data_IF_741414092622
#
_entry.id   IF_741414092622
#
_cell.length_a   1.000
_cell.length_b   1.000
_cell.length_c   1.000
_cell.angle_alpha   90.00
_cell.angle_beta   90.00
_cell.angle_gamma   90.00
#
_symmetry.space_group_name_H-M   'P 1'
#
loop_
_entity.id
_entity.type
_entity.pdbx_description
1 polymer ?
#
# COMPACT_ATOMS: atom_id res chain seq x y z
N UNK A 1 13.53 -4.89 17.17
CA UNK A 1 13.00 -3.47 17.29
C UNK A 1 12.56 -3.41 16.13
N UNK A 2 10.55 -3.03 16.53
CA UNK A 2 9.48 -3.13 15.49
C UNK A 2 10.34 -1.50 14.81
N UNK A 3 10.19 -1.56 13.81
CA UNK A 3 10.89 -0.27 12.61
C UNK A 3 9.26 0.12 12.78
N UNK A 4 8.94 2.01 13.11
CA UNK A 4 7.55 2.56 12.95
C UNK A 4 7.42 3.00 11.78
N UNK A 5 6.58 2.53 11.00
CA UNK A 5 5.85 3.22 9.45
C UNK A 5 5.51 4.23 9.56
N UNK A 6 6.75 5.34 8.73
CA UNK A 6 6.22 6.80 9.37
C UNK A 6 5.39 7.00 7.76
N UNK A 7 5.01 5.79 6.81
CA UNK A 7 4.49 6.25 5.76
C UNK A 7 3.10 5.27 5.16
N UNK A 8 2.36 5.37 5.97
CA UNK A 8 1.54 4.40 6.13
C UNK A 8 0.36 5.22 5.41
N UNK A 9 -0.44 4.46 4.23
CA UNK A 9 -1.34 5.49 3.09
C UNK A 9 -2.46 5.08 3.81
N UNK A 10 -3.54 5.64 4.04
CA UNK A 10 -4.79 5.59 4.60
C UNK A 10 -5.66 6.17 3.92
N UNK A 11 -6.47 5.59 3.35
CA UNK A 11 -7.85 6.14 2.65
C UNK A 11 -8.69 7.40 4.14
N UNK A 12 -8.81 8.01 4.13
CA UNK A 12 -10.05 8.67 5.10
C UNK A 12 -10.22 9.74 3.96
N UNK A 13 -11.50 10.65 4.71
CA UNK A 13 -12.16 11.91 4.05
C UNK A 13 -12.09 12.95 4.94
N UNK A 14 -11.92 14.50 4.76
CA UNK A 14 -11.45 15.57 5.33
C UNK A 14 -12.18 16.65 4.89
N UNK A 15 -12.90 17.21 5.88
CA UNK A 15 -13.82 18.70 5.54
C UNK A 15 -12.69 19.95 6.10
N UNK A 16 -12.98 21.00 5.75
CA UNK A 16 -12.36 22.22 6.84
C UNK A 16 -13.41 23.23 6.83
N UNK A 17 -13.40 23.89 7.62
CA UNK A 17 -14.43 25.22 7.35
C UNK A 17 -13.82 26.40 8.12
N UNK A 18 -13.66 27.79 7.49
CA UNK A 18 -13.53 28.85 8.25
C UNK A 18 -14.75 29.28 9.80
N UNK A 19 -13.77 29.92 10.99
CA UNK A 19 -14.91 30.14 11.81
C UNK A 19 -14.16 31.32 11.70
N UNK A 20 -15.21 32.52 12.77
CA UNK A 20 -15.02 33.52 13.28
C UNK A 20 -13.31 33.47 13.97
N UNK A 21 -13.03 32.19 14.51
CA UNK A 21 -11.78 32.15 15.47
C UNK A 21 -10.87 31.55 15.16
N UNK A 22 -10.97 30.96 13.36
CA UNK A 22 -9.47 30.26 12.52
C UNK A 22 -10.55 29.07 12.04
N UNK A 23 -10.03 28.16 11.87
CA UNK A 23 -10.14 26.89 11.02
C UNK A 23 -10.58 25.94 12.07
N UNK A 24 -11.79 25.07 11.55
CA UNK A 24 -11.69 23.67 11.95
C UNK A 24 -11.68 22.82 11.29
N UNK A 25 -11.30 21.87 11.14
CA UNK A 25 -11.11 20.50 10.40
C UNK A 25 -11.73 19.35 10.89
N UNK A 26 -12.50 18.74 10.16
CA UNK A 26 -12.87 17.79 10.78
C UNK A 26 -12.09 16.25 9.63
N UNK A 27 -11.96 14.96 10.49
CA UNK A 27 -11.22 13.80 9.17
C UNK A 27 -11.79 12.75 9.52
N UNK A 28 -12.49 12.35 9.10
CA UNK A 28 -12.86 10.68 9.04
C UNK A 28 -12.08 9.56 8.64
N UNK A 29 -11.46 8.92 9.55
CA UNK A 29 -10.68 7.74 8.62
C UNK A 29 -11.19 6.22 8.99
N UNK A 30 -12.05 5.33 8.03
CA UNK A 30 -12.86 4.14 8.20
C UNK A 30 -11.17 3.42 8.76
N UNK A 31 -12.19 2.62 9.45
CA UNK A 31 -11.31 1.36 10.69
C UNK A 31 -10.90 0.22 8.97
N UNK A 32 -11.26 0.21 8.37
CA UNK A 32 -11.26 -0.55 6.97
C UNK A 32 -9.92 -0.56 6.97
N UNK A 33 -9.71 0.93 6.57
CA UNK A 33 -7.97 1.32 6.40
C UNK A 33 -6.78 1.50 7.21
N UNK A 34 -7.37 0.81 8.88
CA UNK A 34 -6.07 1.07 9.73
C UNK A 34 -6.07 -0.90 10.13
N UNK A 35 -4.90 -1.23 10.08
CA UNK A 35 -4.30 -2.57 10.67
C UNK A 35 -4.65 -2.60 11.90
N UNK A 36 -5.60 -3.09 13.08
CA UNK A 36 -5.84 -3.15 14.17
C UNK A 36 -6.21 -4.69 14.93
N UNK A 37 -5.74 -5.61 15.89
CA UNK A 37 -5.78 -6.81 16.30
C UNK A 37 -7.41 -6.84 16.34
N UNK A 38 -8.03 -7.88 16.30
CA UNK A 38 -9.26 -8.14 17.00
C UNK A 38 -9.18 -8.24 18.41
N UNK A 39 -10.00 -7.15 19.19
CA UNK A 39 -10.33 -7.53 20.32
C UNK A 39 -11.76 -7.27 21.13
N UNK A 40 -12.32 -7.26 22.13
CA UNK A 40 -13.63 -6.61 22.44
C UNK A 40 -13.39 -5.27 23.11
N UNK A 41 -12.31 -5.34 23.82
CA UNK A 41 -11.76 -3.69 24.32
C UNK A 41 -10.86 -3.70 24.04
N UNK A 42 -10.09 -2.14 23.19
CA UNK A 42 -8.85 -1.82 22.62
C UNK A 42 -8.87 -0.50 23.77
N UNK A 43 -7.17 -0.34 23.74
CA UNK A 43 -6.34 1.35 23.63
C UNK A 43 -5.32 1.39 22.52
N UNK A 44 -5.98 2.31 22.33
CA UNK A 44 -5.08 3.20 21.12
C UNK A 44 -4.03 4.27 21.43
N UNK A 45 -3.21 4.30 20.86
CA UNK A 45 -1.69 5.72 20.91
C UNK A 45 -2.84 6.63 19.78
N UNK A 46 -2.85 7.94 20.18
CA UNK A 46 -3.17 8.79 19.74
C UNK A 46 -2.36 10.32 19.38
N UNK A 47 -2.02 10.94 18.59
CA UNK A 47 -1.28 12.04 18.81
C UNK A 47 -2.01 12.70 18.11
N UNK A 48 -2.10 14.42 18.08
CA UNK A 48 -3.05 15.35 16.47
C UNK A 48 -1.24 16.42 17.02
N UNK A 49 -0.72 16.59 15.55
CA UNK A 49 0.31 17.48 15.38
C UNK A 49 -0.09 18.37 14.63
N UNK A 50 -0.17 19.69 15.11
CA UNK A 50 -0.53 20.98 14.14
C UNK A 50 1.07 21.50 14.00
N UNK A 51 1.20 21.42 12.77
CA UNK A 51 2.26 22.42 12.14
C UNK A 51 1.87 23.61 11.44
N UNK A 52 2.30 24.43 11.74
CA UNK A 52 2.34 26.14 11.97
C UNK A 52 3.18 26.72 10.69
N UNK A 53 3.28 26.22 9.19
CA UNK A 53 4.42 27.03 8.12
C UNK A 53 4.90 28.32 8.61
N UNK A 54 3.96 29.57 8.97
CA UNK A 54 4.55 30.49 8.79
C UNK A 54 5.72 30.93 9.62
N UNK A 55 5.20 30.57 10.88
CA UNK A 55 6.30 30.66 12.11
C UNK A 55 7.06 29.72 12.45
N UNK A 56 7.07 28.27 12.07
CA UNK A 56 7.75 26.90 12.29
C UNK A 56 7.66 26.30 13.28
N UNK A 57 6.23 26.77 14.21
CA UNK A 57 6.25 26.03 15.68
C UNK A 57 5.18 24.75 15.03
N UNK A 58 5.17 24.36 16.54
CA UNK A 58 4.86 22.40 15.77
C UNK A 58 4.01 22.45 17.50
N UNK A 59 2.88 22.67 17.41
CA UNK A 59 2.04 22.08 18.47
C UNK A 59 1.33 20.59 18.84
N UNK A 60 1.75 19.52 19.54
CA UNK A 60 1.39 18.42 20.41
C UNK A 60 -0.28 18.70 20.73
N UNK A 61 -1.24 17.45 20.79
CA UNK A 61 -1.72 17.25 21.47
C UNK A 61 -1.72 16.92 23.37
N UNK A 62 -0.90 16.21 23.46
CA UNK A 62 -0.24 15.78 24.12
C UNK A 62 1.44 15.95 24.18
N UNK A 63 1.46 16.78 26.00
CA UNK A 63 3.03 16.59 25.94
C UNK A 63 4.09 16.32 25.36
N UNK A 64 4.79 16.33 24.44
CA UNK A 64 6.12 15.63 23.88
C UNK A 64 7.09 16.25 23.87
N UNK A 65 7.96 15.42 24.79
CA UNK A 65 9.34 15.82 25.09
C UNK A 65 10.42 15.52 23.78
N UNK A 66 11.05 16.70 23.23
CA UNK A 66 11.76 16.12 22.09
C UNK A 66 13.00 15.09 22.93
N UNK A 67 13.65 15.32 23.69
CA UNK A 67 14.65 14.47 23.73
C UNK A 67 14.64 12.56 24.09
N UNK A 68 12.82 12.51 24.59
CA UNK A 68 12.32 11.07 24.79
C UNK A 68 12.99 10.33 23.67
N UNK A 69 13.21 9.11 24.07
CA UNK A 69 13.37 7.83 23.21
C UNK A 69 12.33 7.78 21.92
N UNK A 70 11.14 7.46 21.89
CA UNK A 70 9.83 7.55 21.05
C UNK A 70 9.31 8.64 21.55
N UNK A 71 8.49 9.39 20.18
CA UNK A 71 7.39 10.13 19.86
C UNK A 71 6.16 9.34 20.38
N UNK A 72 6.14 8.42 19.78
CA UNK A 72 4.96 7.29 19.82
C UNK A 72 4.85 7.14 21.46
N UNK A 73 5.72 6.39 22.39
CA UNK A 73 5.14 6.20 23.56
C UNK A 73 4.78 7.42 24.22
N UNK A 74 4.90 8.51 24.05
CA UNK A 74 4.12 9.70 24.50
C UNK A 74 2.97 10.22 23.74
N UNK A 75 2.30 9.48 23.00
CA UNK A 75 1.28 9.64 22.96
C UNK A 75 0.03 9.48 23.58
N UNK A 76 -1.65 10.15 23.64
CA UNK A 76 -2.32 10.29 24.23
C UNK A 76 -2.87 8.46 24.35
N UNK A 77 -3.79 8.28 24.96
CA UNK A 77 -4.34 6.81 24.93
C UNK A 77 -5.88 7.03 24.94
N UNK A 78 -6.30 6.32 23.19
CA UNK A 78 -7.66 6.13 23.76
C UNK A 78 -8.12 4.60 24.18
N UNK A 79 -8.99 4.96 25.42
CA UNK A 79 -9.33 3.85 26.49
C UNK A 79 -10.33 3.43 25.61
N UNK A 80 -11.20 1.92 26.23
CA UNK A 80 -12.54 1.57 26.24
C UNK A 80 -13.44 1.63 25.01
N UNK A 81 -12.18 1.48 23.83
CA UNK A 81 -12.80 1.06 22.43
C UNK A 81 -13.56 -0.11 22.08
N UNK A 82 -14.66 -0.12 21.99
CA UNK A 82 -15.36 -1.36 22.19
C UNK A 82 -16.30 -1.45 20.60
N UNK A 83 -16.79 -2.32 20.75
CA UNK A 83 -17.36 -2.84 19.15
C UNK A 83 -16.80 -2.43 17.65
N UNK A 84 -15.33 -2.77 17.61
CA UNK A 84 -14.77 -1.84 16.64
C UNK A 84 -14.83 -3.60 15.62
N UNK A 85 -15.74 -3.50 14.71
CA UNK A 85 -15.75 -4.85 13.92
C UNK A 85 -14.78 -4.39 12.43
N UNK A 86 -14.36 -5.50 12.65
CA UNK A 86 -13.12 -5.59 11.50
C UNK A 86 -13.32 -6.56 10.63
N UNK A 87 -13.84 -5.42 9.17
CA UNK A 87 -14.45 -6.70 8.20
C UNK A 87 -13.18 -7.39 7.49
N UNK A 88 -13.16 -8.44 6.76
CA UNK A 88 -13.13 -9.66 6.54
C UNK A 88 -12.58 -8.74 4.90
N UNK A 89 -11.42 -8.46 4.83
CA UNK A 89 -10.89 -8.25 3.66
C UNK A 89 -10.69 -9.05 2.70
N UNK A 90 -11.44 -8.64 1.61
CA UNK A 90 -11.19 -10.16 0.22
C UNK A 90 -11.51 -8.98 -0.99
N UNK A 91 -10.20 -8.86 -1.57
CA UNK A 91 -10.20 -8.31 -2.62
C UNK A 91 -10.18 -9.44 -3.75
N UNK A 92 -11.01 -9.45 -4.66
CA UNK A 92 -10.93 -10.44 -5.98
C UNK A 92 -10.60 -9.47 -7.51
N UNK A 93 -9.71 -9.18 -8.35
CA UNK A 93 -9.48 -8.69 -9.19
C UNK A 93 -9.67 -9.78 -10.69
N UNK A 94 -10.23 -10.06 -11.18
CA UNK A 94 -10.35 -11.03 -12.59
C UNK A 94 -9.54 -10.47 -13.76
N UNK A 95 -9.00 -11.28 -14.45
CA UNK A 95 -8.51 -10.76 -15.88
C UNK A 95 -9.04 -11.39 -16.59
N UNK A 96 -9.34 -10.81 -17.82
CA UNK A 96 -9.40 -11.75 -19.16
C UNK A 96 -8.72 -11.03 -20.16
N UNK A 97 -8.05 -11.75 -21.00
CA UNK A 97 -7.17 -11.19 -21.70
C UNK A 97 -7.65 -11.94 -23.42
N UNK A 98 -7.74 -11.29 -24.44
CA UNK A 98 -7.97 -12.06 -25.67
C UNK A 98 -7.30 -11.15 -27.06
N UNK A 99 -6.60 -12.01 -27.86
CA UNK A 99 -5.43 -12.08 -28.84
C UNK A 99 -6.01 -12.78 -30.14
N UNK A 100 -6.28 -11.90 -31.46
CA UNK A 100 -6.32 -12.43 -33.02
C UNK A 100 -5.53 -12.40 -33.35
N UNK A 101 -4.95 -13.51 -33.59
CA UNK A 101 -3.88 -13.87 -34.72
C UNK A 101 -4.28 -14.34 -35.96
N UNK A 102 -3.84 -13.63 -37.12
CA UNK A 102 -3.92 -13.61 -38.22
C UNK A 102 -3.01 -14.26 -38.90
N UNK A 103 -3.20 -15.12 -39.90
CA UNK A 103 -2.07 -16.22 -40.60
C UNK A 103 -2.15 -15.96 -41.96
N UNK A 104 -2.07 -16.50 -43.25
CA UNK A 104 -2.16 -17.14 -44.42
C UNK A 104 -2.51 -18.28 -44.46
N UNK A 105 -3.80 -18.95 -44.76
CA UNK A 105 -4.04 -20.38 -44.49
C UNK A 105 -3.77 -21.43 -45.42
N UNK A 106 -2.76 -21.11 -46.65
CA UNK A 106 -2.51 -21.58 -47.83
C UNK A 106 -4.16 -21.40 -49.21
N UNK A 107 -4.46 -21.20 -48.75
CA UNK A 107 -6.03 -20.38 -49.79
C UNK A 107 -5.36 -18.64 -49.45
N UNK A 108 -6.26 -18.06 -50.49
CA UNK A 108 -5.82 -17.02 -51.33
C UNK A 108 -6.40 -16.17 -49.86
N UNK A 109 -7.24 -16.24 -48.80
CA UNK A 109 -7.58 -15.97 -47.69
C UNK A 109 -6.88 -16.54 -46.62
N UNK A 110 -7.40 -14.83 -45.40
CA UNK A 110 -6.56 -14.73 -44.53
C UNK A 110 -7.38 -15.79 -43.08
N UNK A 111 -6.67 -16.54 -42.63
CA UNK A 111 -7.25 -17.57 -41.51
C UNK A 111 -7.00 -16.81 -40.38
N UNK A 112 -8.13 -16.70 -39.61
CA UNK A 112 -7.81 -15.79 -38.20
C UNK A 112 -8.24 -16.78 -37.30
N UNK A 113 -7.44 -16.92 -35.85
CA UNK A 113 -7.66 -17.45 -34.78
C UNK A 113 -7.82 -16.24 -33.19
N UNK A 114 -8.05 -17.14 -32.86
CA UNK A 114 -9.01 -16.56 -31.66
C UNK A 114 -7.91 -17.00 -30.37
N UNK A 115 -7.43 -16.43 -29.57
CA UNK A 115 -6.86 -17.05 -28.25
C UNK A 115 -7.28 -15.98 -27.12
N UNK A 116 -8.34 -17.01 -26.24
CA UNK A 116 -8.54 -15.73 -24.94
C UNK A 116 -8.01 -16.48 -23.91
N UNK A 117 -7.64 -15.86 -22.91
CA UNK A 117 -6.56 -15.97 -21.85
C UNK A 117 -7.94 -15.66 -20.16
N UNK A 118 -7.81 -16.25 -19.96
CA UNK A 118 -8.57 -15.86 -18.26
C UNK A 118 -7.56 -15.77 -17.14
N UNK A 119 -7.55 -14.96 -16.00
CA UNK A 119 -7.08 -14.99 -14.99
C UNK A 119 -7.20 -14.04 -14.09
N UNK A 120 -6.89 -13.99 -12.77
CA UNK A 120 -6.98 -12.73 -11.73
C UNK A 120 -6.19 -13.18 -10.62
N UNK A 121 -6.38 -12.08 -9.82
CA UNK A 121 -5.74 -12.08 -8.55
C UNK A 121 -7.12 -11.92 -7.03
N UNK A 122 -6.45 -13.02 -6.30
CA UNK A 122 -7.23 -12.92 -5.07
C UNK A 122 -6.22 -12.70 -3.91
N UNK A 123 -6.92 -11.62 -2.89
CA UNK A 123 -6.34 -10.76 -1.55
C UNK A 123 -7.19 -11.29 -0.86
N UNK A 124 -6.73 -12.13 0.50
CA UNK A 124 -7.50 -12.80 1.37
C UNK A 124 -6.94 -12.22 2.95
N UNK A 125 -7.43 -11.31 3.45
CA UNK A 125 -7.04 -11.56 4.93
C UNK A 125 -7.27 -11.84 5.68
N UNK A 126 -6.90 -13.19 6.24
CA UNK A 126 -7.31 -13.94 6.64
C UNK A 126 -7.35 -14.06 8.57
N UNK A 127 -6.01 -13.02 8.83
CA UNK A 127 -5.66 -12.10 10.25
C UNK A 127 -5.59 -10.94 10.25
N UNK A 128 -5.32 -10.27 11.16
CA UNK A 128 -4.48 -9.15 11.60
C UNK A 128 -3.38 -9.60 11.03
N UNK A 129 -2.08 -10.35 11.33
CA UNK A 129 -1.23 -10.32 10.93
C UNK A 129 -0.63 -10.83 9.66
N UNK A 130 -2.04 -11.60 9.06
CA UNK A 130 -1.74 -13.05 7.81
C UNK A 130 -3.18 -12.49 6.28
N UNK A 131 -2.08 -12.14 5.59
CA UNK A 131 -3.08 -12.27 4.25
C UNK A 131 -2.35 -13.25 3.53
N UNK A 132 -3.79 -13.67 2.54
CA UNK A 132 -3.31 -14.94 1.70
C UNK A 132 -3.19 -14.26 0.58
N UNK A 133 -2.35 -14.14 -0.31
CA UNK A 133 -2.50 -14.03 -2.01
C UNK A 133 -2.46 -15.02 -2.76
N UNK A 134 -3.22 -15.49 -3.46
CA UNK A 134 -3.21 -15.98 -4.71
C UNK A 134 -3.35 -15.70 -6.19
N UNK A 135 -3.03 -16.00 -7.31
CA UNK A 135 -2.93 -15.89 -8.32
C UNK A 135 -3.04 -16.96 -9.26
N UNK A 136 -4.17 -16.57 -10.33
CA UNK A 136 -4.88 -18.01 -11.44
C UNK A 136 -4.22 -17.01 -13.20
N UNK A 137 -3.45 -17.80 -13.52
CA UNK A 137 -2.80 -17.46 -15.12
C UNK A 137 -2.50 -16.16 -14.75
N UNK A 138 -1.18 -16.13 -14.32
CA UNK A 138 -0.49 -14.85 -14.18
C UNK A 138 0.16 -14.26 -15.25
N UNK A 139 -0.09 -13.51 -16.26
CA UNK A 139 0.03 -12.44 -17.49
C UNK A 139 1.89 -11.92 -17.26
N UNK A 140 2.43 -12.97 -17.32
CA UNK A 140 4.19 -12.18 -17.54
C UNK A 140 4.04 -11.43 -19.26
N UNK A 141 2.94 -11.60 -19.99
CA UNK A 141 3.25 -10.26 -20.87
C UNK A 141 3.32 -8.94 -20.67
N UNK A 142 2.48 -8.54 -19.66
CA UNK A 142 2.54 -7.31 -18.87
C UNK A 142 4.22 -6.81 -18.05
N UNK A 143 5.09 -7.60 -17.95
CA UNK A 143 6.39 -7.34 -17.92
C UNK A 143 6.66 -5.91 -18.57
N UNK A 144 6.46 -5.03 -18.28
CA UNK A 144 7.34 -3.69 -18.94
C UNK A 144 8.90 -3.87 -19.27
N UNK A 145 9.15 -5.20 -19.91
CA UNK A 145 10.16 -5.78 -20.50
C UNK A 145 10.54 -4.85 -21.72
N UNK A 146 10.64 -3.40 -21.89
CA UNK A 146 11.77 -2.86 -22.62
C UNK A 146 11.53 -1.16 -22.31
N UNK A 147 12.41 -1.12 -21.08
CA UNK A 147 13.06 -0.01 -21.16
C UNK A 147 14.54 0.05 -22.09
N UNK A 148 13.80 0.44 -23.44
CA UNK A 148 15.28 0.84 -24.08
C UNK A 148 16.21 1.66 -24.02
N UNK A 149 17.62 0.99 -22.69
CA UNK A 149 18.61 2.06 -22.65
C UNK A 149 19.14 1.16 -23.58
N UNK A 150 19.89 2.59 -23.99
CA UNK A 150 21.05 2.52 -25.45
C UNK A 150 21.96 2.77 -24.25
N UNK A 151 23.10 1.47 -23.98
CA UNK A 151 23.82 1.27 -22.99
C UNK A 151 25.01 2.09 -23.61
N UNK A 152 25.43 3.31 -23.75
CA UNK A 152 26.74 3.62 -23.59
C UNK A 152 27.47 4.05 -22.51
N UNK A 153 28.24 2.66 -22.01
CA UNK A 153 29.41 2.71 -20.99
C UNK A 153 28.69 2.84 -19.52
N UNK A 154 28.34 2.37 -19.08
CA UNK A 154 28.22 1.95 -17.37
C UNK A 154 28.36 0.55 -17.44
N UNK A 155 29.42 -0.04 -15.87
CA UNK A 155 29.71 -1.09 -15.66
C UNK A 155 29.46 -1.10 -14.14
N UNK A 156 27.93 -0.45 -14.34
CA UNK A 156 27.20 -1.00 -12.78
C UNK A 156 26.09 -1.79 -13.44
N UNK A 157 25.39 -2.30 -12.69
CA UNK A 157 24.25 -3.15 -13.26
C UNK A 157 22.99 -1.85 -13.00
N UNK A 158 22.20 -2.27 -13.81
CA UNK A 158 20.82 -1.23 -14.13
C UNK A 158 19.44 -1.34 -13.31
N UNK A 159 19.57 -0.77 -12.24
CA UNK A 159 18.55 -0.84 -11.16
C UNK A 159 16.91 -0.90 -11.80
N UNK A 160 16.59 -1.44 -12.17
CA UNK A 160 14.78 -1.34 -12.14
C UNK A 160 14.02 -1.25 -10.97
N UNK A 161 13.55 -0.36 -10.29
CA UNK A 161 12.64 -0.51 -9.52
C UNK A 161 11.28 -1.03 -9.85
N UNK A 162 11.35 -2.65 -8.95
CA UNK A 162 10.30 -3.37 -9.39
C UNK A 162 8.64 -2.76 -8.78
N UNK A 163 7.96 -2.77 -9.85
CA UNK A 163 6.22 -2.14 -9.72
C UNK A 163 5.64 -3.49 -9.32
N UNK A 164 5.54 -4.74 -9.48
CA UNK A 164 4.56 -5.59 -8.81
C UNK A 164 3.59 -4.94 -8.01
N UNK A 165 2.28 -5.19 -7.79
CA UNK A 165 1.84 -5.16 -6.17
C UNK A 165 2.26 -6.30 -5.49
N UNK A 166 2.33 -7.42 -6.10
CA UNK A 166 2.59 -8.62 -5.37
C UNK A 166 3.69 -8.48 -4.37
N UNK A 167 4.58 -7.67 -4.77
CA UNK A 167 6.34 -8.18 -4.36
C UNK A 167 6.42 -6.59 -3.39
N UNK A 168 5.57 -5.79 -3.42
CA UNK A 168 5.72 -4.30 -2.76
C UNK A 168 5.10 -4.61 -1.46
N UNK A 169 4.02 -5.84 -1.10
CA UNK A 169 3.22 -5.65 0.50
C UNK A 169 4.25 -6.94 1.39
N UNK A 170 5.22 -6.05 2.10
CA UNK A 170 6.27 -6.80 2.78
C UNK A 170 7.79 -6.69 2.71
N UNK A 171 8.19 -5.83 1.83
CA UNK A 171 9.42 -5.60 1.56
C UNK A 171 10.08 -5.06 2.46
N UNK A 172 9.80 -3.83 3.04
CA UNK A 172 9.96 -3.36 4.79
C UNK A 172 10.20 -4.45 5.75
N UNK A 173 9.90 -5.34 5.91
CA UNK A 173 10.02 -6.72 6.39
C UNK A 173 11.24 -7.42 5.79
N UNK A 174 12.26 -7.24 4.79
CA UNK A 174 13.45 -7.76 4.50
C UNK A 174 14.38 -6.54 3.89
N UNK A 175 14.13 -5.68 4.84
CA UNK A 175 14.99 -4.60 4.91
C UNK A 175 16.12 -4.87 5.83
N UNK A 176 17.36 -5.18 5.51
CA UNK A 176 18.34 -5.63 6.43
C UNK A 176 19.35 -5.00 5.80
N UNK A 177 20.67 -4.25 6.80
CA UNK A 177 21.12 -3.28 6.52
C UNK A 177 22.21 -4.23 4.83
N UNK A 178 22.29 -5.01 4.91
CA UNK A 178 22.66 -5.82 4.03
C UNK A 178 21.94 -6.75 2.91
N UNK A 179 21.51 -5.99 1.76
CA UNK A 179 20.84 -6.45 0.65
C UNK A 179 21.01 -7.82 0.54
N UNK A 180 19.99 -9.04 0.57
CA UNK A 180 20.74 -10.70 0.91
C UNK A 180 19.39 -10.86 -0.37
N UNK A 181 18.59 -9.76 -0.60
CA UNK A 181 17.80 -10.73 -2.05
C UNK A 181 18.21 -9.98 -3.39
N UNK A 182 18.99 -10.74 -4.38
CA UNK A 182 19.10 -10.46 -5.77
C UNK A 182 18.15 -11.14 -6.47
N UNK A 183 17.60 -10.33 -7.51
CA UNK A 183 16.68 -10.59 -8.26
C UNK A 183 17.01 -9.50 -9.53
#
# INVERSE_FOLDING_TARGET
MSETNLTPDYIFDSRGRLTDYGYEVEIHIPFESISYQASDVQSWGINVIRKVQHSGYTDTWTAARRGAASFLAQSGRLVDLRDLTRGMVVDFTPAVTAALNGAPDGSDAWGYGSDAEMGGNLRWGVSANLTLDATVNPDFSHVEADVGQVSSNERFALFLPEKRPFILEGNDRFDAPNRLIYT
#
